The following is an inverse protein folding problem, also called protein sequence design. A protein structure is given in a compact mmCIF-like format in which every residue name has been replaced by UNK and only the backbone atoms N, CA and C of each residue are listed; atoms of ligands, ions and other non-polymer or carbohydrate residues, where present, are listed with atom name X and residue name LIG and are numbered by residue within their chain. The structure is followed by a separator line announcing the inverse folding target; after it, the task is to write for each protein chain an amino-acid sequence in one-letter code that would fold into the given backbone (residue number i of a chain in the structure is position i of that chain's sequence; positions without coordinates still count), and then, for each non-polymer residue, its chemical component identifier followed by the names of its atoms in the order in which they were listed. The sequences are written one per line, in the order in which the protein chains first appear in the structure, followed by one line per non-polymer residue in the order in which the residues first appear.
data_IF_956903053235
#
_entry.id   IF_956903053235
#
_cell.length_a   1.000
_cell.length_b   1.000
_cell.length_c   1.000
_cell.angle_alpha   90.00
_cell.angle_beta   90.00
_cell.angle_gamma   90.00
#
_symmetry.space_group_name_H-M   'P 1'
#
loop_
_entity.id
_entity.type
_entity.pdbx_description
1 polymer ?
#
# COMPACT_ATOMS: atom_id res chain seq x y z
N UNK A 1 -5.48 -30.36 11.63
CA UNK A 1 -6.14 -30.83 10.67
C UNK A 1 -5.23 -30.07 9.07
N UNK A 2 -4.37 -28.51 9.49
CA UNK A 2 -4.06 -28.19 8.28
C UNK A 2 -4.87 -27.26 7.34
N UNK A 3 -6.16 -27.47 7.64
CA UNK A 3 -6.95 -26.37 7.41
C UNK A 3 -6.85 -24.77 7.13
N UNK A 4 -7.55 -24.07 6.22
CA UNK A 4 -7.16 -22.75 6.22
C UNK A 4 -7.31 -22.09 7.61
N UNK A 5 -6.75 -21.34 7.61
CA UNK A 5 -6.70 -20.21 9.26
C UNK A 5 -7.18 -18.82 8.91
N UNK A 6 -7.10 -17.99 9.57
CA UNK A 6 -7.22 -16.55 9.51
C UNK A 6 -8.27 -15.82 10.75
N UNK A 7 -7.75 -14.76 10.92
CA UNK A 7 -8.04 -13.52 11.87
C UNK A 7 -8.31 -11.88 11.11
N UNK A 8 -9.10 -11.18 11.84
CA UNK A 8 -9.69 -10.00 11.20
C UNK A 8 -9.48 -9.23 12.52
N UNK A 9 -9.14 -8.35 12.62
CA UNK A 9 -9.30 -7.11 13.30
C UNK A 9 -10.11 -6.03 12.70
N UNK A 10 -10.99 -5.38 12.81
CA UNK A 10 -11.59 -3.87 13.01
C UNK A 10 -11.15 -3.10 14.29
N UNK A 11 -11.07 -2.11 13.76
CA UNK A 11 -10.97 -0.61 14.68
C UNK A 11 -11.03 0.52 14.15
N UNK A 12 -11.20 1.72 15.00
CA UNK A 12 -11.70 2.71 14.79
C UNK A 12 -10.52 4.28 15.68
N UNK A 13 -10.72 5.33 15.45
CA UNK A 13 -9.49 5.82 16.40
C UNK A 13 -10.76 7.29 16.63
N UNK A 14 -10.15 8.05 16.88
CA UNK A 14 -10.43 9.65 16.51
C UNK A 14 -10.21 10.45 15.76
N UNK A 15 -8.77 9.82 14.35
CA UNK A 15 -8.85 9.89 13.24
C UNK A 15 -8.94 9.11 11.64
N UNK A 16 -8.98 7.82 12.82
CA UNK A 16 -9.89 6.60 11.84
C UNK A 16 -10.78 6.19 11.56
N UNK A 17 -11.70 6.69 10.46
CA UNK A 17 -12.81 6.25 10.61
C UNK A 17 -13.15 4.54 10.38
N UNK A 18 -12.29 4.07 9.86
CA UNK A 18 -12.37 2.67 10.02
C UNK A 18 -11.02 1.82 9.60
N UNK A 19 -10.26 1.06 10.15
CA UNK A 19 -9.32 0.40 9.91
C UNK A 19 -9.36 -1.25 9.74
N UNK A 20 -8.98 -1.84 9.17
CA UNK A 20 -9.06 -3.41 9.28
C UNK A 20 -7.71 -3.97 9.49
N UNK A 21 -7.29 -4.92 10.16
CA UNK A 21 -5.74 -6.00 9.77
C UNK A 21 -6.69 -7.40 9.87
N UNK A 22 -6.18 -7.89 8.32
CA UNK A 22 -6.72 -8.93 8.60
C UNK A 22 -5.22 -10.25 8.35
N UNK A 23 -5.22 -11.47 8.20
CA UNK A 23 -4.59 -12.48 7.55
C UNK A 23 -5.38 -13.80 7.67
N UNK A 24 -5.20 -14.24 6.24
CA UNK A 24 -5.65 -15.66 6.34
C UNK A 24 -4.47 -16.41 5.31
N UNK A 25 -4.32 -17.93 5.61
CA UNK A 25 -3.40 -19.07 5.16
C UNK A 25 -4.38 -20.29 4.89
N UNK A 26 -2.91 -21.27 4.22
CA UNK A 26 -3.15 -22.43 4.54
C UNK A 26 -1.64 -23.18 4.18
N UNK A 27 -1.24 -23.05 5.33
CA UNK A 27 0.30 -23.94 5.31
C UNK A 27 0.96 -25.04 4.35
N UNK A 28 -0.92 -25.99 4.17
CA UNK A 28 -0.25 -26.97 2.94
C UNK A 28 -0.07 -26.26 1.60
N UNK A 29 -0.35 -25.68 1.24
CA UNK A 29 -0.64 -24.80 -0.09
C UNK A 29 0.04 -23.46 -0.33
N UNK A 30 1.34 -23.48 0.84
CA UNK A 30 2.52 -22.49 1.35
C UNK A 30 1.63 -20.57 0.82
N UNK A 31 -0.32 -20.71 1.18
CA UNK A 31 -0.52 -19.76 1.21
C UNK A 31 -0.60 -18.69 2.11
N UNK A 32 -0.32 -17.12 2.34
CA UNK A 32 -0.90 -16.30 2.95
C UNK A 32 -1.25 -15.24 2.02
N UNK A 33 -2.09 -14.20 2.92
CA UNK A 33 -2.54 -12.97 2.20
C UNK A 33 -2.88 -12.56 4.06
N UNK A 34 -1.88 -11.44 3.77
CA UNK A 34 -1.98 -10.26 5.28
C UNK A 34 -2.48 -8.98 4.09
N UNK A 35 -3.68 -8.44 5.15
CA UNK A 35 -4.36 -6.94 4.82
C UNK A 35 -3.89 -6.07 5.69
N UNK A 36 -3.86 -5.12 5.47
CA UNK A 36 -4.29 -3.76 6.28
C UNK A 36 -4.87 -2.87 5.70
N UNK A 37 -5.45 -2.56 6.18
CA UNK A 37 -6.63 -1.30 5.17
C UNK A 37 -7.18 -0.11 6.50
N UNK A 38 -6.77 1.27 6.08
CA UNK A 38 -6.89 2.50 7.55
C UNK A 38 -7.64 3.36 6.52
N UNK A 39 -8.73 3.90 6.94
CA UNK A 39 -9.70 5.05 6.06
C UNK A 39 -9.54 5.84 7.38
N UNK A 40 -9.47 7.13 6.91
CA UNK A 40 -8.96 8.25 7.97
C UNK A 40 -10.42 9.18 8.11
N UNK A 41 -10.66 10.11 8.76
CA UNK A 41 -11.52 10.60 9.11
C UNK A 41 -11.86 11.71 7.68
N UNK A 42 -13.28 12.25 7.69
CA UNK A 42 -13.17 13.52 6.64
C UNK A 42 -12.32 14.77 6.81
N UNK A 43 -12.50 15.05 8.08
CA UNK A 43 -11.84 16.00 8.60
C UNK A 43 -9.97 16.39 8.11
N UNK A 44 -9.39 15.60 8.03
CA UNK A 44 -7.97 15.33 7.41
C UNK A 44 -7.91 14.83 5.94
N UNK A 45 -7.32 15.99 5.72
CA UNK A 45 -6.56 15.07 4.04
C UNK A 45 -5.25 14.35 3.68
N UNK A 46 -4.86 13.64 5.29
CA UNK A 46 -4.43 12.25 5.05
C UNK A 46 -4.41 11.25 4.38
N UNK A 47 -3.81 10.74 3.38
CA UNK A 47 -4.00 9.44 2.85
C UNK A 47 -4.73 8.44 3.35
N UNK A 48 -5.53 7.26 2.77
CA UNK A 48 -5.90 6.31 3.09
C UNK A 48 -4.74 5.47 2.77
N UNK A 49 -4.47 4.00 3.84
CA UNK A 49 -3.80 3.04 3.93
C UNK A 49 -4.24 2.28 2.99
N UNK A 50 -3.27 1.33 2.04
CA UNK A 50 -3.86 -0.15 1.49
C UNK A 50 -2.64 -0.89 1.28
N UNK A 51 -2.57 -1.65 2.43
CA UNK A 51 -1.37 -2.62 2.76
C UNK A 51 -1.81 -4.01 2.32
N UNK A 52 -1.35 -4.68 1.19
CA UNK A 52 -1.70 -6.26 1.23
C UNK A 52 -0.42 -6.88 0.85
N UNK A 53 0.63 -8.07 2.05
CA UNK A 53 1.54 -9.11 1.31
C UNK A 53 0.55 -10.39 1.31
N UNK A 54 1.51 -11.43 0.69
CA UNK A 54 1.24 -12.66 0.34
C UNK A 54 2.32 -13.60 -0.09
N UNK A 55 2.07 -15.04 0.15
CA UNK A 55 2.40 -16.03 -0.59
C UNK A 55 2.16 -16.78 -1.34
N UNK A 56 1.92 -16.96 -2.58
CA UNK A 56 1.51 -17.99 -3.47
C UNK A 56 1.36 -17.82 -5.26
N UNK A 57 2.14 -18.52 -5.70
CA UNK A 57 3.26 -18.82 -6.29
C UNK A 57 4.38 -18.23 -5.53
N UNK A 58 4.55 -16.64 -5.92
CA UNK A 58 5.38 -15.70 -5.58
C UNK A 58 5.19 -14.93 -4.44
N UNK A 59 5.81 -14.40 -3.40
CA UNK A 59 5.81 -13.68 -2.75
C UNK A 59 5.82 -12.16 -3.56
N UNK A 60 4.56 -11.75 -3.19
CA UNK A 60 4.54 -10.14 -3.35
C UNK A 60 4.04 -9.38 -2.04
N UNK A 61 4.35 -8.11 -2.29
CA UNK A 61 3.73 -7.07 -1.48
C UNK A 61 3.34 -5.65 -2.48
N UNK A 62 2.26 -5.07 -2.02
CA UNK A 62 1.43 -3.67 -2.26
C UNK A 62 1.59 -3.25 -1.02
N UNK A 63 2.13 -1.65 -0.84
CA UNK A 63 1.89 -0.46 -0.20
C UNK A 63 1.12 0.54 -0.25
N UNK A 64 0.36 1.14 -0.49
CA UNK A 64 -0.48 2.20 -1.55
C UNK A 64 -1.03 3.35 -0.64
N UNK A 65 -0.88 4.32 -0.85
CA UNK A 65 -1.33 5.88 -0.39
C UNK A 65 -2.16 6.29 -0.91
N UNK A 66 -3.77 6.02 -0.68
CA UNK A 66 -4.30 6.17 -1.52
C UNK A 66 -5.14 7.77 -1.21
N UNK A 67 -4.94 8.71 -2.59
CA UNK A 67 -5.59 10.30 -2.37
C UNK A 67 -6.78 10.49 -1.92
N UNK A 68 -6.41 11.45 -0.99
CA UNK A 68 -8.05 11.73 -0.61
C UNK A 68 -8.31 12.51 -1.90
N UNK A 69 -7.60 13.55 -2.60
CA UNK A 69 -8.02 14.17 -3.61
C UNK A 69 -7.71 13.74 -5.29
N UNK A 70 -7.65 14.33 -6.32
CA UNK A 70 -7.23 14.02 -7.48
C UNK A 70 -5.41 14.30 -7.67
N UNK A 71 -4.55 13.23 -7.64
CA UNK A 71 -3.20 13.91 -7.69
C UNK A 71 -2.60 15.13 -8.55
N UNK A 72 -3.64 14.76 -10.03
CA UNK A 72 -2.92 15.55 -11.41
C UNK A 72 -3.37 16.86 -11.20
N UNK A 73 -4.57 17.28 -10.25
CA UNK A 73 -5.11 18.49 -10.07
C UNK A 73 -4.57 19.53 -8.81
N UNK A 74 -4.05 18.48 -8.27
CA UNK A 74 -3.54 18.64 -6.64
C UNK A 74 -1.46 18.93 -6.77
N UNK A 75 -1.04 19.00 -6.93
CA UNK A 75 0.17 19.22 -6.72
C UNK A 75 0.85 19.19 -5.72
N UNK A 76 0.29 20.07 -4.98
CA UNK A 76 0.84 20.21 -3.29
C UNK A 76 0.48 19.47 -2.90
N UNK A 77 -0.59 19.15 -2.95
CA UNK A 77 -1.11 16.93 -2.15
C UNK A 77 0.12 16.10 -2.19
N UNK A 78 0.26 16.02 -3.47
CA UNK A 78 1.02 14.65 -4.17
C UNK A 78 2.44 15.48 -3.74
N UNK A 79 3.12 16.63 -3.70
CA UNK A 79 4.21 16.80 -2.95
C UNK A 79 4.32 16.50 -1.33
N UNK A 80 3.20 17.05 -0.76
CA UNK A 80 2.99 16.93 0.80
C UNK A 80 2.97 15.71 1.26
N UNK A 81 2.41 14.49 0.64
CA UNK A 81 1.81 13.56 1.13
C UNK A 81 2.49 11.85 0.21
N UNK A 82 2.57 12.57 -1.21
CA UNK A 82 2.85 11.04 -1.79
C UNK A 82 4.55 10.55 -2.57
N UNK A 83 5.28 12.34 -3.03
CA UNK A 83 6.62 12.38 -2.82
C UNK A 83 7.27 11.82 -2.00
N UNK A 84 6.93 11.84 -0.76
CA UNK A 84 8.16 11.42 0.31
C UNK A 84 8.24 9.72 0.50
N UNK A 85 6.72 9.20 0.33
CA UNK A 85 6.49 7.93 -0.05
C UNK A 85 7.43 6.93 -1.50
N UNK A 86 7.40 8.10 -2.56
CA UNK A 86 8.35 7.84 -3.59
C UNK A 86 9.56 7.74 -3.73
N UNK A 87 9.95 8.52 -2.76
CA UNK A 87 11.60 8.58 -3.07
C UNK A 87 12.01 7.42 -1.78
N UNK A 88 11.11 7.01 -0.86
CA UNK A 88 11.19 5.90 -0.04
C UNK A 88 11.50 4.53 -0.54
N UNK A 89 10.76 4.57 -1.77
CA UNK A 89 9.83 3.58 -3.08
C UNK A 89 11.65 3.78 -3.90
N UNK A 90 12.05 4.33 -4.48
CA UNK A 90 13.24 5.16 -5.43
C UNK A 90 14.25 4.42 -4.93
N UNK A 91 14.58 4.61 -3.53
CA UNK A 91 15.94 4.15 -2.88
C UNK A 91 15.55 1.86 -2.23
N UNK A 92 14.48 1.88 -1.85
CA UNK A 92 14.22 0.18 -1.87
C UNK A 92 14.35 -0.16 -3.15
N UNK A 93 13.53 -0.17 -4.27
CA UNK A 93 14.15 -0.49 -5.61
C UNK A 93 14.91 -0.53 -6.69
N UNK A 94 16.20 0.05 -5.78
CA UNK A 94 17.44 0.06 -6.23
C UNK A 94 18.10 -1.16 -5.78
N UNK A 95 18.08 -1.50 -4.32
CA UNK A 95 18.25 -2.51 -3.62
C UNK A 95 17.68 -3.65 -3.92
N UNK A 96 16.33 -3.64 -4.09
CA UNK A 96 16.12 -4.87 -4.27
C UNK A 96 15.00 -5.46 -5.53
N UNK A 97 15.12 -5.85 -6.48
CA UNK A 97 14.18 -6.38 -7.15
C UNK A 97 12.31 -6.79 -6.90
N UNK A 98 12.90 -7.30 -5.64
CA UNK A 98 11.11 -7.50 -5.01
C UNK A 98 10.65 -6.45 -4.40
N UNK A 99 10.93 -5.11 -3.87
CA UNK A 99 10.49 -4.10 -3.94
C UNK A 99 9.92 -3.51 -5.68
N UNK A 100 10.21 -4.24 -6.58
CA UNK A 100 9.56 -3.43 -8.00
C UNK A 100 8.42 -3.63 -8.26
N UNK A 101 7.55 -5.13 -7.65
CA UNK A 101 6.74 -6.23 -7.89
C UNK A 101 5.22 -5.58 -6.81
N UNK A 102 4.58 -4.51 -8.05
CA UNK A 102 3.34 -4.45 -7.65
C UNK A 102 3.14 -3.45 -6.31
N UNK A 103 3.22 -2.04 -7.25
CA UNK A 103 2.98 -1.14 -6.36
C UNK A 103 2.00 -0.40 -7.77
N UNK A 104 0.73 0.56 -7.22
CA UNK A 104 -0.15 0.69 -8.54
C UNK A 104 0.54 2.15 -9.41
N UNK A 105 0.15 1.96 -10.61
CA UNK A 105 1.75 2.36 -11.40
C UNK A 105 1.20 4.54 -11.01
N UNK A 106 0.20 4.75 -10.38
CA UNK A 106 0.02 5.79 -10.07
C UNK A 106 0.94 6.74 -9.66
N UNK A 107 1.39 6.51 -9.09
CA UNK A 107 2.90 6.76 -7.98
C UNK A 107 4.13 6.94 -8.94
N UNK A 108 4.18 6.33 -10.06
CA UNK A 108 5.24 6.27 -10.63
C UNK A 108 5.20 8.09 -11.64
N UNK A 109 5.16 9.04 -11.06
CA UNK A 109 5.74 9.82 -12.09
C UNK A 109 7.17 9.82 -12.48
N UNK A 110 7.23 8.85 -13.23
CA UNK A 110 8.82 8.97 -14.07
C UNK A 110 9.22 10.39 -14.04
N UNK A 111 10.24 11.58 -14.24
CA UNK A 111 10.32 12.35 -14.52
C UNK A 111 10.26 12.20 -16.19
N UNK A 112 9.43 13.12 -16.85
CA UNK A 112 9.58 12.98 -18.31
C UNK A 112 10.86 12.88 -18.91
N UNK A 113 11.52 12.34 -19.10
CA UNK A 113 12.96 11.89 -19.50
C UNK A 113 13.03 12.97 -20.52
N UNK A 114 13.10 13.80 -20.96
CA UNK A 114 13.63 15.23 -21.51
C UNK A 114 14.90 14.81 -22.20
N UNK A 115 15.16 13.63 -23.15
CA UNK A 115 15.99 13.45 -23.98
C UNK A 115 16.66 14.64 -24.29
N UNK A 116 17.82 15.07 -24.51
CA UNK A 116 18.46 16.01 -24.87
C UNK A 116 19.81 14.92 -24.75
#
# INVERSE_FOLDING_TARGET
DGSAKGDLKGFTSDEIEWGVCSWVGNPKLSFCNLHITIWMKEHTYLPHLAFACGTFPVFFFLLDYIPRVEPTVHPDYMQKYLEPANERFCKCSKINDLCRLFLNRLLFVLPLRQSV
#
